data_IF_351380450173
#
_entry.id   IF_351380450173
#
_cell.length_a   1.000
_cell.length_b   1.000
_cell.length_c   1.000
_cell.angle_alpha   90.00
_cell.angle_beta   90.00
_cell.angle_gamma   90.00
#
_symmetry.space_group_name_H-M   'P 1'
#
loop_
_entity.id
_entity.type
_entity.pdbx_description
1 polymer ?
#
# COMPACT_ATOMS: atom_id res chain seq x y z
N UNK A 1 35.14 -32.03 -36.99
CA UNK A 1 34.80 -31.19 -35.92
C UNK A 1 35.36 -31.16 -34.55
N UNK A 2 36.50 -30.34 -34.28
CA UNK A 2 37.65 -30.15 -33.89
C UNK A 2 37.56 -30.96 -31.86
N UNK A 3 37.48 -31.71 -31.44
CA UNK A 3 37.55 -32.14 -30.13
C UNK A 3 38.06 -31.18 -29.38
N UNK A 4 39.51 -30.37 -29.72
CA UNK A 4 40.37 -29.63 -28.74
C UNK A 4 39.73 -28.67 -27.78
N UNK A 5 38.85 -28.29 -28.03
CA UNK A 5 37.85 -27.15 -28.05
C UNK A 5 36.92 -27.47 -26.52
N UNK A 6 36.92 -29.09 -26.12
CA UNK A 6 35.86 -29.53 -25.00
C UNK A 6 36.53 -29.15 -23.81
N UNK A 7 37.22 -29.24 -23.68
CA UNK A 7 38.28 -29.43 -22.30
C UNK A 7 39.50 -28.26 -22.09
N UNK A 8 39.25 -26.95 -22.73
CA UNK A 8 39.57 -25.42 -21.86
C UNK A 8 38.86 -25.29 -20.56
N UNK A 9 39.13 -25.61 -19.58
CA UNK A 9 38.87 -25.29 -18.40
C UNK A 9 39.06 -23.58 -18.42
N UNK A 10 37.84 -23.45 -18.85
CA UNK A 10 37.72 -21.77 -18.07
C UNK A 10 37.18 -21.16 -17.29
N UNK A 11 38.39 -20.53 -16.32
CA UNK A 11 37.88 -20.36 -14.91
C UNK A 11 36.69 -19.75 -14.55
N UNK A 12 36.03 -19.18 -13.30
CA UNK A 12 35.06 -18.54 -13.03
C UNK A 12 34.84 -17.28 -13.32
N UNK A 13 34.14 -17.00 -14.48
CA UNK A 13 34.12 -15.79 -14.74
C UNK A 13 34.38 -14.44 -13.91
N UNK A 14 35.36 -13.32 -13.85
CA UNK A 14 35.83 -12.23 -12.90
C UNK A 14 34.43 -11.05 -12.89
N UNK A 15 33.74 -11.42 -14.58
CA UNK A 15 32.09 -10.73 -14.07
C UNK A 15 31.38 -11.20 -14.22
N UNK A 16 30.38 -10.87 -13.77
CA UNK A 16 28.90 -11.63 -13.65
C UNK A 16 27.95 -10.95 -14.83
N UNK A 17 27.13 -11.35 -15.25
CA UNK A 17 26.35 -10.92 -15.97
C UNK A 17 25.37 -9.97 -15.13
N UNK A 18 25.02 -9.24 -15.78
CA UNK A 18 23.77 -8.24 -15.92
C UNK A 18 22.52 -8.72 -15.51
N UNK A 19 22.11 -8.44 -13.79
CA UNK A 19 20.89 -9.46 -13.74
C UNK A 19 19.56 -8.45 -13.86
N UNK A 20 18.88 -8.54 -15.52
CA UNK A 20 18.13 -7.26 -15.38
C UNK A 20 16.69 -7.51 -15.78
N UNK A 21 15.95 -6.74 -15.35
CA UNK A 21 14.14 -7.40 -14.91
C UNK A 21 13.75 -6.76 -16.56
N UNK A 22 12.79 -8.06 -17.31
CA UNK A 22 12.38 -7.65 -18.97
C UNK A 22 11.33 -6.62 -18.70
N UNK A 23 10.62 -6.33 -17.62
CA UNK A 23 9.39 -5.46 -17.59
C UNK A 23 9.73 -4.49 -17.17
N UNK A 24 10.65 -3.96 -16.33
CA UNK A 24 11.20 -2.33 -15.96
C UNK A 24 12.95 -2.01 -16.38
N UNK A 25 13.21 -2.94 -17.15
CA UNK A 25 14.29 -2.79 -17.32
C UNK A 25 15.33 -2.48 -16.10
N UNK A 26 15.28 -2.89 -15.14
CA UNK A 26 16.27 -1.95 -13.60
C UNK A 26 16.87 -3.34 -13.66
N UNK A 27 18.24 -3.07 -13.19
CA UNK A 27 19.60 -3.50 -13.39
C UNK A 27 19.64 -3.97 -11.76
N UNK A 28 20.19 -5.06 -11.23
CA UNK A 28 20.01 -5.89 -10.00
C UNK A 28 21.83 -6.13 -10.11
N UNK A 29 22.40 -5.89 -9.21
CA UNK A 29 23.73 -6.43 -8.47
C UNK A 29 23.77 -7.91 -8.53
N UNK A 30 22.65 -8.70 -7.59
CA UNK A 30 22.60 -10.31 -7.18
C UNK A 30 21.22 -10.86 -7.43
N UNK A 31 21.45 -12.16 -7.80
CA UNK A 31 20.60 -12.99 -8.24
C UNK A 31 18.98 -12.73 -7.30
N UNK A 32 19.50 -13.00 -5.98
CA UNK A 32 18.45 -12.89 -4.96
C UNK A 32 17.50 -11.79 -5.37
N UNK A 33 18.53 -10.59 -5.51
CA UNK A 33 17.43 -9.67 -5.98
C UNK A 33 16.42 -9.68 -6.51
N UNK A 34 16.71 -9.88 -8.16
CA UNK A 34 16.05 -9.89 -9.30
C UNK A 34 14.77 -11.37 -8.77
N UNK A 35 15.39 -12.44 -7.88
CA UNK A 35 14.20 -13.34 -7.88
C UNK A 35 13.25 -12.53 -6.98
N UNK A 36 13.23 -12.14 -6.05
CA UNK A 36 12.71 -11.35 -4.65
C UNK A 36 11.47 -10.27 -5.74
N UNK A 37 12.71 -9.18 -6.03
CA UNK A 37 11.71 -8.58 -7.23
C UNK A 37 10.76 -9.27 -8.18
N UNK A 38 10.92 -10.23 -8.94
CA UNK A 38 9.37 -10.70 -9.57
C UNK A 38 8.48 -11.57 -8.80
N UNK A 39 9.00 -12.23 -7.22
CA UNK A 39 8.15 -12.57 -6.40
C UNK A 39 7.25 -11.80 -5.76
N UNK A 40 7.57 -10.15 -5.68
CA UNK A 40 6.26 -9.17 -5.23
C UNK A 40 4.99 -8.94 -5.87
N UNK A 41 4.13 -9.12 -4.94
CA UNK A 41 2.93 -9.31 -4.81
C UNK A 41 2.44 -8.14 -5.54
N UNK A 42 3.07 -6.80 -5.99
CA UNK A 42 2.87 -5.93 -7.07
C UNK A 42 4.16 -5.89 -8.27
N UNK A 43 3.45 -6.30 -9.10
CA UNK A 43 4.03 -5.95 -11.03
C UNK A 43 4.61 -5.24 -10.79
N UNK A 44 5.91 -4.97 -11.14
CA UNK A 44 7.07 -3.73 -11.79
C UNK A 44 6.56 -3.28 -13.47
N UNK A 45 5.57 -3.56 -13.75
CA UNK A 45 5.36 -3.03 -15.09
C UNK A 45 5.20 -1.34 -14.98
N UNK A 46 5.36 -0.73 -15.84
CA UNK A 46 4.90 1.06 -16.15
C UNK A 46 3.42 1.21 -15.38
N UNK A 47 2.53 0.60 -16.15
CA UNK A 47 1.75 0.52 -16.26
C UNK A 47 0.73 0.50 -14.27
N UNK A 48 1.32 -0.78 -14.18
CA UNK A 48 1.34 -1.15 -12.79
C UNK A 48 1.72 -0.22 -11.59
N UNK A 49 2.56 0.17 -12.04
CA UNK A 49 3.02 1.31 -10.92
C UNK A 49 2.71 2.51 -11.37
N UNK A 50 1.97 2.32 -12.40
CA UNK A 50 1.63 4.28 -12.42
C UNK A 50 0.20 4.29 -11.54
N UNK A 51 -0.58 3.26 -11.32
CA UNK A 51 -1.98 2.87 -10.84
C UNK A 51 -1.66 2.71 -9.18
N UNK A 52 -0.57 2.09 -9.13
CA UNK A 52 -0.14 2.01 -7.20
C UNK A 52 0.13 3.14 -7.10
N UNK A 53 1.03 4.28 -7.78
CA UNK A 53 1.35 5.71 -7.51
C UNK A 53 -0.22 6.58 -7.14
N UNK A 54 -0.83 6.77 -8.36
CA UNK A 54 -2.17 6.83 -8.07
C UNK A 54 -2.85 6.63 -7.13
N UNK A 55 -2.92 5.21 -6.69
CA UNK A 55 -3.55 4.55 -5.66
C UNK A 55 -2.60 5.46 -4.13
N UNK A 56 -1.29 5.60 -4.10
CA UNK A 56 -0.75 5.94 -2.62
C UNK A 56 -1.36 7.56 -2.83
N UNK A 57 -1.11 8.20 -4.05
CA UNK A 57 -1.29 9.63 -3.88
C UNK A 57 -2.61 9.75 -3.63
N UNK A 58 -4.25 9.37 -4.02
CA UNK A 58 -4.87 8.95 -3.49
C UNK A 58 -5.27 9.01 -1.95
N UNK A 59 -5.01 7.78 -1.67
CA UNK A 59 -4.92 7.69 0.17
C UNK A 59 -4.34 8.87 0.42
N UNK A 60 -3.05 9.53 0.29
CA UNK A 60 -2.70 10.58 0.49
C UNK A 60 -3.14 12.08 0.58
N UNK A 61 -3.93 12.21 -0.22
CA UNK A 61 -4.98 12.88 0.02
C UNK A 61 -6.01 13.02 0.90
N UNK A 62 -6.70 11.74 0.76
CA UNK A 62 -7.59 11.50 1.91
C UNK A 62 -6.95 11.93 3.68
N UNK A 63 -5.92 11.29 3.79
CA UNK A 63 -5.35 11.30 5.33
C UNK A 63 -4.93 13.06 5.26
N UNK A 64 -4.59 13.94 4.31
CA UNK A 64 -4.00 15.27 4.55
C UNK A 64 -5.44 15.76 4.45
N UNK A 65 -6.55 15.39 3.66
CA UNK A 65 -7.78 15.79 3.98
C UNK A 65 -8.60 16.11 5.31
N UNK A 66 -8.13 14.48 6.02
CA UNK A 66 -9.26 14.33 6.98
C UNK A 66 -8.30 15.14 8.17
N UNK A 67 -6.62 15.49 8.17
CA UNK A 67 -6.08 15.81 9.19
C UNK A 67 -6.52 17.76 9.09
N UNK A 68 -6.39 17.87 7.86
CA UNK A 68 -6.96 19.51 8.02
C UNK A 68 -8.30 19.64 8.35
N UNK A 69 -9.34 19.08 8.09
CA UNK A 69 -10.52 19.13 8.20
C UNK A 69 -10.61 18.86 10.25
N UNK A 70 -10.16 17.52 10.89
CA UNK A 70 -9.55 17.33 11.85
C UNK A 70 -9.49 18.66 12.74
N UNK A 71 -8.25 19.32 12.44
CA UNK A 71 -7.60 21.03 12.63
C UNK A 71 -8.44 21.74 12.76
N UNK A 72 -8.88 22.07 12.00
CA UNK A 72 -10.10 23.12 11.55
C UNK A 72 -11.50 23.06 12.20
N UNK A 73 -12.17 21.65 12.63
CA UNK A 73 -12.87 21.44 13.74
C UNK A 73 -12.16 21.60 15.20
N UNK A 74 -11.09 21.25 15.44
CA UNK A 74 -10.54 21.62 16.81
C UNK A 74 -10.18 22.98 17.06
N UNK A 75 -9.93 23.74 15.97
CA UNK A 75 -10.20 25.06 16.07
C UNK A 75 -11.60 25.99 15.92
N UNK A 76 -12.33 25.33 15.52
CA UNK A 76 -13.79 25.85 15.69
C UNK A 76 -14.68 25.53 16.68
N UNK A 77 -14.26 24.55 17.29
CA UNK A 77 -14.64 23.84 18.79
C UNK A 77 -13.81 23.10 19.59
N UNK A 78 -13.50 23.73 20.18
CA UNK A 78 -13.10 22.71 21.92
C UNK A 78 -14.39 22.76 22.15
N UNK A 79 -15.24 22.76 21.65
CA UNK A 79 -16.85 22.43 22.49
C UNK A 79 -17.69 21.13 22.40
N UNK A 80 -16.86 20.05 21.49
CA UNK A 80 -17.26 19.32 21.47
C UNK A 80 -16.71 17.73 22.10
N UNK A 81 -15.77 18.46 22.66
CA UNK A 81 -14.81 17.08 24.08
C UNK A 81 -15.79 16.84 25.16
N UNK A 82 -16.68 17.75 25.37
CA UNK A 82 -17.54 17.79 26.51
C UNK A 82 -19.29 16.55 26.52
N UNK A 83 -19.28 16.87 24.87
CA UNK A 83 -20.38 15.96 24.54
C UNK A 83 -20.35 14.47 24.68
N UNK A 84 -18.90 13.83 24.45
CA UNK A 84 -18.55 12.57 23.88
C UNK A 84 -19.12 11.83 25.59
N UNK A 85 -18.91 12.34 26.59
CA UNK A 85 -18.76 12.23 28.27
C UNK A 85 -20.30 11.89 28.73
N UNK A 86 -20.81 12.58 28.24
CA UNK A 86 -22.22 12.37 28.48
C UNK A 86 -23.16 11.91 28.17
N UNK A 87 -22.76 10.71 27.23
CA UNK A 87 -23.41 9.85 27.24
C UNK A 87 -23.35 8.30 27.46
N UNK A 88 -24.25 7.64 28.65
CA UNK A 88 -23.79 7.16 29.40
C UNK A 88 -24.11 5.57 28.39
N UNK A 89 -24.14 4.32 28.54
CA UNK A 89 -23.97 3.48 27.29
C UNK A 89 -24.88 2.90 27.51
N UNK A 90 -26.04 3.14 28.44
CA UNK A 90 -27.09 2.71 29.07
C UNK A 90 -28.01 3.78 27.76
N UNK A 91 -27.86 4.57 27.36
CA UNK A 91 -28.41 5.45 26.73
C UNK A 91 -28.85 5.00 25.16
N UNK A 92 -27.11 4.18 24.73
CA UNK A 92 -27.40 3.29 23.36
C UNK A 92 -27.68 2.27 23.15
N UNK A 93 -28.31 1.29 24.27
CA UNK A 93 -29.34 0.79 24.15
C UNK A 93 -31.03 0.97 24.21
N UNK A 94 -31.31 1.85 24.74
CA UNK A 94 -32.62 2.81 24.16
C UNK A 94 -32.99 2.60 22.97
N UNK A 95 -31.47 3.50 22.35
CA UNK A 95 -32.08 3.81 20.83
C UNK A 95 -31.90 2.44 19.81
N UNK A 96 -31.47 1.80 20.51
CA UNK A 96 -31.96 0.19 19.28
C UNK A 96 -32.71 -0.28 19.27
N UNK A 97 -33.54 -0.10 20.62
CA UNK A 97 -34.73 -0.82 20.90
C UNK A 97 -35.72 -0.27 19.83
N UNK A 98 -36.11 1.29 20.09
CA UNK A 98 -36.81 2.06 19.28
C UNK A 98 -36.79 1.84 17.80
N UNK A 99 -35.76 1.90 17.47
CA UNK A 99 -36.00 1.72 15.78
C UNK A 99 -36.32 0.07 15.14
N UNK A 100 -36.68 -1.06 16.15
CA UNK A 100 -36.92 -2.40 16.31
C UNK A 100 -38.70 -2.26 16.24
N UNK A 101 -39.11 -0.99 16.86
CA UNK A 101 -40.16 -1.05 17.17
C UNK A 101 -41.05 -0.42 16.42
N UNK A 102 -40.34 0.86 15.23
CA UNK A 102 -40.96 1.90 14.73
C UNK A 102 -40.22 1.72 13.32
N UNK A 103 -40.72 0.75 12.21
CA UNK A 103 -40.02 0.86 11.01
C UNK A 103 -40.68 2.20 10.32
N UNK A 104 -41.65 2.57 10.53
CA UNK A 104 -42.57 3.04 9.82
C UNK A 104 -42.97 4.74 9.58
N UNK A 105 -42.20 5.17 10.22
CA UNK A 105 -41.88 6.41 10.47
C UNK A 105 -41.33 7.04 9.39
N UNK A 106 -41.09 7.67 8.11
CA UNK A 106 -40.66 8.32 7.24
C UNK A 106 -42.16 9.00 6.25
#
# INVERSE_FOLDING_TARGET
MNAALRDLKVGRPRQRKPRTCWKCAKVFARPANLRRHLQKKFKCDKKSRKAQNESRNAASRQSSRVYYLKSKLERAGGLLRELVWVVPPSALALAKSLSQVFPDVI
#
